data_IF_029360265719
#
_entry.id   IF_029360265719
#
_cell.length_a   1.000
_cell.length_b   1.000
_cell.length_c   1.000
_cell.angle_alpha   90.00
_cell.angle_beta   90.00
_cell.angle_gamma   90.00
#
_symmetry.space_group_name_H-M   'P 1'
#
loop_
_entity.id
_entity.type
_entity.pdbx_description
1 polymer ?
#
# COMPACT_ATOMS: atom_id res chain seq x y z
N UNK A 1 3.41 24.08 -43.48
CA UNK A 1 2.26 23.29 -42.91
C UNK A 1 1.44 23.48 -42.21
N UNK A 2 0.58 23.86 -41.86
CA UNK A 2 -0.23 24.66 -41.03
C UNK A 2 -1.22 23.65 -39.90
N UNK A 3 -1.67 22.43 -41.25
CA UNK A 3 -2.87 21.61 -41.06
C UNK A 3 -2.35 20.37 -40.08
N UNK A 4 -1.07 20.22 -40.23
CA UNK A 4 -0.73 18.82 -39.12
C UNK A 4 -0.63 18.76 -37.86
N UNK A 5 -0.44 20.19 -37.44
CA UNK A 5 -0.53 20.78 -35.72
C UNK A 5 -2.06 20.65 -35.20
N UNK A 6 -2.91 20.96 -35.80
CA UNK A 6 -3.92 21.25 -35.58
C UNK A 6 -5.24 19.60 -35.37
N UNK A 7 -4.64 18.59 -36.57
CA UNK A 7 -4.70 17.60 -35.99
C UNK A 7 -4.24 16.62 -35.29
N UNK A 8 -3.07 16.76 -34.73
CA UNK A 8 -1.86 16.39 -33.61
C UNK A 8 -2.67 16.76 -32.35
N UNK A 9 -3.15 17.60 -32.57
CA UNK A 9 -3.45 18.66 -31.23
C UNK A 9 -4.89 18.10 -30.96
N UNK A 10 -5.75 17.86 -31.86
CA UNK A 10 -7.51 17.28 -31.82
C UNK A 10 -7.01 15.71 -31.49
N UNK A 11 -6.39 15.22 -31.73
CA UNK A 11 -6.29 13.31 -31.52
C UNK A 11 -5.46 13.53 -30.17
N UNK A 12 -4.55 14.11 -29.88
CA UNK A 12 -4.06 14.38 -28.36
C UNK A 12 -5.04 14.83 -27.20
N UNK A 13 -6.01 15.71 -28.10
CA UNK A 13 -7.04 16.14 -26.74
C UNK A 13 -8.05 15.11 -26.89
N UNK A 14 -8.71 14.15 -28.19
CA UNK A 14 -9.54 13.29 -27.93
C UNK A 14 -9.15 12.25 -27.10
N UNK A 15 -8.09 11.80 -27.47
CA UNK A 15 -7.34 10.69 -26.80
C UNK A 15 -7.14 10.85 -25.53
N UNK A 16 -6.62 11.93 -24.53
CA UNK A 16 -6.61 12.19 -23.55
C UNK A 16 -7.76 12.64 -22.42
N UNK A 17 -8.75 12.77 -23.59
CA UNK A 17 -10.21 12.74 -23.25
C UNK A 17 -10.84 11.63 -22.32
N UNK A 18 -10.17 10.40 -23.15
CA UNK A 18 -11.06 9.22 -22.91
C UNK A 18 -9.95 8.53 -22.25
N UNK A 19 -8.91 8.60 -22.81
CA UNK A 19 -7.79 7.54 -21.72
C UNK A 19 -7.51 7.93 -20.50
N UNK A 20 -7.30 9.68 -20.02
CA UNK A 20 -7.50 9.50 -18.67
C UNK A 20 -8.11 9.50 -17.87
N UNK A 21 -9.25 9.82 -17.84
CA UNK A 21 -10.51 9.66 -16.78
C UNK A 21 -10.81 7.88 -16.39
N UNK A 22 -10.37 7.01 -17.44
CA UNK A 22 -9.77 5.43 -17.67
C UNK A 22 -9.27 4.77 -16.52
N UNK A 23 -7.97 5.66 -16.85
CA UNK A 23 -6.49 5.52 -16.27
C UNK A 23 -7.01 5.62 -14.51
N UNK A 24 -7.41 6.84 -14.78
CA UNK A 24 -7.38 7.45 -13.01
C UNK A 24 -8.49 6.74 -12.65
N UNK A 25 -9.78 5.89 -12.55
CA UNK A 25 -10.79 4.96 -12.71
C UNK A 25 -9.99 3.74 -12.01
N UNK A 26 -9.22 3.56 -13.00
CA UNK A 26 -7.94 2.39 -13.06
C UNK A 26 -7.51 2.40 -11.47
N UNK A 27 -5.95 3.57 -11.68
CA UNK A 27 -5.99 4.04 -10.54
C UNK A 27 -6.60 3.96 -8.74
N UNK A 28 -7.88 4.61 -9.09
CA UNK A 28 -9.00 4.92 -7.88
C UNK A 28 -9.53 3.38 -6.91
N UNK A 29 -9.50 3.02 -8.44
CA UNK A 29 -9.77 1.22 -7.87
C UNK A 29 -8.84 0.36 -7.38
N UNK A 30 -7.49 0.52 -7.82
CA UNK A 30 -6.22 -0.33 -7.28
C UNK A 30 -6.18 0.68 -5.82
N UNK A 31 -6.56 1.28 -6.04
CA UNK A 31 -6.00 2.67 -4.76
C UNK A 31 -6.91 1.58 -3.75
N UNK A 32 -8.49 1.34 -3.70
CA UNK A 32 -9.47 0.96 -2.76
C UNK A 32 -8.82 -0.40 -2.70
N UNK A 33 -8.82 -1.46 -3.71
CA UNK A 33 -8.00 -3.26 -3.30
C UNK A 33 -6.96 -2.74 -2.48
N UNK A 34 -6.19 -2.28 -2.75
CA UNK A 34 -4.60 -2.38 -2.15
C UNK A 34 -5.06 -2.00 -0.25
N UNK A 35 -5.89 -1.04 -0.47
CA UNK A 35 -6.83 -0.64 0.90
C UNK A 35 -7.25 -1.96 2.13
N UNK A 36 -7.99 -2.70 0.97
CA UNK A 36 -8.60 -3.49 1.54
C UNK A 36 -7.78 -4.94 1.69
N UNK A 37 -7.12 -4.85 0.73
CA UNK A 37 -5.73 -5.91 1.25
C UNK A 37 -4.72 -5.69 2.59
N UNK A 38 -4.44 -4.86 2.82
CA UNK A 38 -3.81 -4.07 4.32
C UNK A 38 -4.64 -3.92 4.93
N UNK A 39 -6.06 -3.90 5.37
CA UNK A 39 -7.07 -4.01 6.48
C UNK A 39 -6.54 -5.55 6.67
N UNK A 40 -7.33 -6.25 6.09
CA UNK A 40 -7.48 -8.25 5.64
C UNK A 40 -6.04 -8.48 6.68
N UNK A 41 -4.96 -8.06 5.87
CA UNK A 41 -3.65 -8.51 6.35
C UNK A 41 -3.32 -8.30 7.77
N UNK A 42 -3.63 -6.81 8.12
CA UNK A 42 -3.67 -6.33 9.33
C UNK A 42 -4.82 -7.29 10.34
N UNK A 43 -5.68 -7.07 10.24
CA UNK A 43 -7.23 -7.97 11.14
C UNK A 43 -6.44 -9.62 11.05
N UNK A 44 -5.87 -10.15 10.47
CA UNK A 44 -5.49 -11.86 10.11
C UNK A 44 -3.92 -11.47 11.05
N UNK A 45 -3.42 -10.39 10.99
CA UNK A 45 -2.22 -10.86 12.19
C UNK A 45 -2.59 -10.08 13.07
N UNK A 46 -3.26 -9.20 13.50
CA UNK A 46 -4.00 -8.92 15.03
C UNK A 46 -4.66 -10.20 15.72
N UNK A 47 -5.26 -10.87 14.93
CA UNK A 47 -6.30 -12.12 15.31
C UNK A 47 -5.56 -13.15 15.58
N UNK A 48 -4.50 -13.19 14.99
CA UNK A 48 -3.33 -14.49 15.39
C UNK A 48 -2.79 -13.81 17.05
N UNK A 49 -1.56 -12.92 16.44
CA UNK A 49 -0.72 -12.09 17.85
C UNK A 49 -1.90 -12.24 18.68
N UNK A 50 -3.20 -11.96 18.77
CA UNK A 50 -3.97 -11.93 20.06
C UNK A 50 -4.23 -12.93 20.42
N UNK A 51 -4.67 -13.98 19.56
CA UNK A 51 -4.58 -15.72 20.18
C UNK A 51 -3.64 -16.12 21.12
N UNK A 52 -2.32 -16.03 19.86
CA UNK A 52 -1.14 -16.23 20.56
C UNK A 52 -1.27 -15.83 22.33
N UNK A 53 -1.23 -14.11 22.12
CA UNK A 53 -0.93 -14.18 23.20
C UNK A 53 -1.74 -14.14 24.48
N UNK A 54 -3.09 -14.73 24.01
CA UNK A 54 -4.20 -14.74 24.98
C UNK A 54 -3.27 -16.53 25.29
N UNK A 55 -2.99 -17.44 24.89
CA UNK A 55 -2.09 -18.77 25.06
C UNK A 55 -1.21 -18.72 26.42
N UNK A 56 -0.64 -17.59 26.27
CA UNK A 56 0.56 -16.79 27.03
C UNK A 56 -0.05 -16.43 28.30
N UNK A 57 -1.54 -16.40 28.40
CA UNK A 57 -1.74 -15.39 29.36
C UNK A 57 -1.46 -13.82 29.66
N UNK A 58 -1.13 -13.46 28.50
CA UNK A 58 -1.38 -11.79 28.55
C UNK A 58 -2.05 -10.99 29.48
N UNK A 59 -3.93 -11.78 29.57
CA UNK A 59 -4.62 -11.35 29.81
C UNK A 59 -5.62 -10.24 28.69
N UNK A 60 -5.90 -8.94 28.93
CA UNK A 60 -6.27 -7.58 28.36
C UNK A 60 -5.12 -7.39 27.01
N UNK A 61 -3.60 -7.55 27.51
CA UNK A 61 -2.86 -7.29 27.14
C UNK A 61 -2.67 -8.07 25.35
N UNK A 62 -3.18 -8.93 25.24
CA UNK A 62 -3.39 -9.63 24.23
C UNK A 62 -3.76 -9.26 23.37
N UNK A 63 -4.71 -8.58 23.43
CA UNK A 63 -5.49 -7.26 22.82
C UNK A 63 -5.17 -6.30 22.27
N UNK A 64 -4.38 -5.57 23.70
CA UNK A 64 -4.23 -4.30 23.63
C UNK A 64 -2.99 -3.51 22.72
N UNK A 65 -1.81 -4.97 22.53
CA UNK A 65 -0.45 -4.57 21.89
C UNK A 65 -0.89 -4.47 20.58
N UNK A 66 -1.19 -6.14 19.97
CA UNK A 66 -1.51 -5.91 18.09
C UNK A 66 -2.34 -4.78 17.89
N UNK A 67 -3.12 -3.95 18.46
CA UNK A 67 -4.16 -2.93 18.64
C UNK A 67 -2.85 -2.10 17.71
N UNK A 68 -2.13 -1.96 18.77
CA UNK A 68 -1.30 -0.14 18.93
C UNK A 68 -0.41 -0.57 17.50
N UNK A 69 0.11 -2.13 17.50
CA UNK A 69 1.04 -2.06 16.50
C UNK A 69 -0.08 -1.94 15.31
N UNK A 70 -1.18 -2.18 15.03
CA UNK A 70 -1.50 -1.81 13.52
C UNK A 70 -2.20 -0.51 13.52
N UNK A 71 -2.94 0.12 14.65
CA UNK A 71 -3.17 1.86 14.93
C UNK A 71 -1.74 2.31 14.27
N UNK A 72 -0.52 1.85 14.80
CA UNK A 72 0.76 2.66 14.64
C UNK A 72 0.79 2.50 13.56
N UNK A 73 0.95 1.33 12.54
CA UNK A 73 1.16 1.23 11.10
C UNK A 73 0.52 1.72 9.89
N UNK A 74 -0.94 1.86 10.37
CA UNK A 74 -2.35 2.78 9.66
C UNK A 74 -1.96 4.01 9.78
N UNK A 75 -1.59 4.65 11.06
CA UNK A 75 -1.23 6.27 11.07
C UNK A 75 0.00 6.42 10.79
N UNK A 76 1.14 5.90 10.61
CA UNK A 76 2.57 6.11 9.65
C UNK A 76 2.19 5.77 8.29
N UNK A 77 1.63 5.11 7.89
CA UNK A 77 0.66 4.68 6.55
C UNK A 77 0.40 6.14 6.32
N UNK A 78 -0.57 6.55 6.91
CA UNK A 78 -1.52 7.89 6.57
C UNK A 78 -0.77 8.95 6.22
N UNK A 79 0.27 9.48 7.03
CA UNK A 79 1.46 10.39 7.01
C UNK A 79 2.66 10.38 5.76
N UNK A 80 2.77 8.81 5.31
CA UNK A 80 3.33 8.61 4.03
C UNK A 80 2.82 8.99 2.91
N UNK A 81 1.23 8.37 2.82
CA UNK A 81 0.96 8.59 1.82
C UNK A 81 -0.01 10.04 1.52
N UNK A 82 -0.20 10.84 2.36
CA UNK A 82 -0.73 12.42 2.73
C UNK A 82 0.75 13.40 1.82
N UNK A 83 -0.50 14.00 0.48
CA UNK A 83 1.22 14.80 -0.28
C UNK A 83 1.24 16.31 0.89
N UNK A 84 2.12 16.86 0.42
CA UNK A 84 2.94 17.87 1.06
C UNK A 84 3.50 17.72 2.44
N UNK A 85 3.36 16.63 3.25
CA UNK A 85 4.09 16.45 4.23
C UNK A 85 5.80 16.19 3.84
N UNK A 86 6.58 17.08 4.63
CA UNK A 86 7.96 16.72 4.51
C UNK A 86 8.47 16.10 4.65
N UNK A 87 9.46 15.97 4.02
CA UNK A 87 10.19 14.48 3.62
C UNK A 87 11.26 13.63 4.26
N UNK A 88 10.99 14.33 5.42
CA UNK A 88 11.49 13.76 6.76
C UNK A 88 11.16 13.61 7.76
N UNK A 89 10.02 13.90 7.84
CA UNK A 89 8.27 12.87 8.63
C UNK A 89 7.82 12.22 7.68
N UNK A 90 8.27 12.44 6.87
CA UNK A 90 7.70 10.99 5.92
C UNK A 90 8.73 9.64 5.73
N UNK A 91 9.69 10.36 5.78
CA UNK A 91 11.35 8.88 6.04
C UNK A 91 11.16 8.68 7.57
N UNK A 92 11.14 9.67 8.88
CA UNK A 92 10.86 8.90 10.42
C UNK A 92 9.37 7.97 10.51
N UNK A 93 8.45 7.99 9.45
CA UNK A 93 7.13 7.33 9.53
C UNK A 93 7.38 6.15 8.85
N UNK A 94 8.11 6.25 7.82
CA UNK A 94 8.18 4.62 7.14
C UNK A 94 9.41 4.37 7.78
N UNK A 95 10.63 4.51 8.98
CA UNK A 95 11.25 4.10 9.90
C UNK A 95 10.35 3.25 11.13
N UNK A 96 9.41 3.68 11.15
CA UNK A 96 8.56 3.49 12.63
C UNK A 96 7.33 2.44 12.03
N UNK A 97 6.90 2.58 10.75
CA UNK A 97 6.44 2.00 10.08
C UNK A 97 6.88 0.10 10.06
N UNK A 98 8.11 0.30 9.61
CA UNK A 98 9.19 -0.52 9.28
C UNK A 98 9.15 -1.55 10.14
N UNK A 99 9.88 -0.68 11.86
CA UNK A 99 9.71 -1.03 12.74
C UNK A 99 8.37 -2.30 12.73
N UNK A 100 7.35 -1.32 13.61
CA UNK A 100 6.23 -1.74 13.41
C UNK A 100 5.72 -3.37 13.16
N UNK A 101 6.06 -2.85 11.80
CA UNK A 101 6.16 -4.17 10.94
C UNK A 101 6.54 -5.37 11.13
N UNK A 102 7.72 -5.44 11.23
CA UNK A 102 8.85 -6.57 11.47
C UNK A 102 8.51 -6.94 12.96
N UNK A 103 7.87 -5.73 13.89
CA UNK A 103 8.26 -6.37 15.21
C UNK A 103 6.74 -7.51 15.28
N UNK A 104 5.47 -7.48 14.23
CA UNK A 104 4.42 -7.78 14.38
C UNK A 104 4.45 -9.29 13.32
N UNK A 105 5.33 -9.31 12.32
CA UNK A 105 5.70 -10.33 11.38
C UNK A 105 7.19 -11.41 12.30
N UNK A 106 7.82 -11.12 13.05
CA UNK A 106 8.15 -11.89 14.54
C UNK A 106 7.43 -12.22 15.00
N UNK A 107 6.46 -11.32 15.96
CA UNK A 107 5.58 -12.15 16.88
C UNK A 107 4.82 -13.40 15.99
N UNK A 108 4.26 -13.14 14.72
CA UNK A 108 3.38 -13.99 14.19
C UNK A 108 4.07 -15.33 13.60
N UNK A 109 5.38 -14.64 13.47
CA UNK A 109 6.56 -15.96 13.49
C UNK A 109 6.73 -16.90 14.40
N UNK A 110 6.85 -16.31 16.14
CA UNK A 110 7.24 -16.93 17.41
C UNK A 110 6.22 -17.85 17.41
N UNK A 111 4.65 -17.46 17.07
CA UNK A 111 3.64 -18.14 17.56
C UNK A 111 3.79 -19.81 17.04
N UNK A 112 2.96 -20.18 18.18
CA UNK A 112 2.81 -22.43 18.14
C UNK A 112 2.44 -22.67 16.67
N UNK A 113 3.27 -23.69 16.35
CA UNK A 113 2.85 -23.98 14.75
C UNK A 113 3.53 -24.62 14.10
N UNK A 114 3.07 -25.17 13.11
CA UNK A 114 4.12 -25.70 11.40
C UNK A 114 4.79 -25.08 11.50
N UNK A 115 6.75 -25.03 10.90
CA UNK A 115 7.05 -24.49 10.63
C UNK A 115 6.25 -23.58 9.12
N UNK A 116 6.06 -23.99 8.24
CA UNK A 116 5.21 -23.83 7.27
C UNK A 116 3.87 -22.26 7.83
N UNK A 117 3.32 -22.95 8.74
CA UNK A 117 2.12 -22.18 8.96
C UNK A 117 2.73 -20.99 9.44
N UNK A 118 3.47 -20.95 10.10
CA UNK A 118 4.30 -19.58 11.20
C UNK A 118 5.06 -18.71 10.25
N UNK A 119 5.26 -19.43 8.71
CA UNK A 119 5.70 -18.27 7.60
C UNK A 119 4.78 -17.83 6.75
N UNK A 120 3.62 -18.63 6.70
CA UNK A 120 2.68 -18.29 6.13
C UNK A 120 1.80 -16.65 6.73
N UNK A 121 2.14 -16.80 8.04
CA UNK A 121 1.69 -15.77 8.83
C UNK A 121 2.56 -14.36 9.15
N UNK A 122 3.88 -14.57 8.96
CA UNK A 122 5.08 -13.66 8.94
C UNK A 122 5.19 -13.31 7.59
N UNK A 123 4.50 -13.85 6.15
CA UNK A 123 4.45 -13.24 5.16
C UNK A 123 2.96 -12.00 4.70
N UNK A 124 2.28 -12.90 5.30
CA UNK A 124 0.97 -11.61 5.59
C UNK A 124 1.11 -10.39 6.12
N UNK A 125 1.99 -10.32 7.17
CA UNK A 125 2.70 -8.74 7.58
C UNK A 125 3.84 -8.43 6.62
N UNK A 126 4.59 -9.03 5.82
CA UNK A 126 5.72 -8.56 5.07
C UNK A 126 5.00 -7.94 3.34
N UNK A 127 3.73 -8.84 2.90
CA UNK A 127 2.82 -8.54 2.21
C UNK A 127 2.20 -7.11 2.11
N UNK A 128 1.98 -6.54 3.65
CA UNK A 128 1.26 -5.30 3.81
C UNK A 128 3.02 -4.56 3.79
N UNK A 129 4.25 -4.40 3.87
CA UNK A 129 5.40 -3.62 3.17
C UNK A 129 5.16 -3.83 1.58
N UNK A 130 5.23 -4.32 1.30
CA UNK A 130 5.15 -4.64 -0.15
C UNK A 130 4.20 -4.50 -0.97
N UNK A 131 2.73 -4.71 -0.42
CA UNK A 131 1.89 -3.72 -1.15
C UNK A 131 1.77 -2.17 -1.17
N UNK A 132 2.44 -1.56 0.12
CA UNK A 132 2.44 0.19 0.21
C UNK A 132 3.56 0.06 -0.88
N UNK A 133 5.10 0.08 -0.91
CA UNK A 133 5.74 0.53 -1.68
C UNK A 133 5.42 0.47 -3.16
N UNK A 134 4.31 -0.70 -3.87
CA UNK A 134 4.04 -0.67 -4.93
C UNK A 134 2.93 0.00 -4.76
N UNK A 135 2.20 0.40 -4.14
CA UNK A 135 0.78 1.71 -4.34
C UNK A 135 1.64 2.99 -3.88
N UNK A 136 2.59 3.43 -3.33
CA UNK A 136 3.28 4.60 -3.60
C UNK A 136 3.97 4.99 -4.96
N UNK A 137 4.24 3.73 -6.06
CA UNK A 137 4.53 4.21 -7.05
C UNK A 137 3.37 4.40 -7.94
N UNK A 138 2.50 3.66 -8.37
CA UNK A 138 1.00 4.07 -9.02
C UNK A 138 0.69 5.66 -9.11
N UNK A 139 1.21 5.92 -10.13
CA UNK A 139 0.80 7.45 -10.45
C UNK A 139 0.65 7.67 -12.49
N UNK A 140 -0.41 8.15 -12.29
CA UNK A 140 -0.33 8.84 -14.11
C UNK A 140 1.63 8.90 -14.48
N UNK A 141 2.07 8.16 -15.57
CA UNK A 141 2.91 8.49 -16.68
C UNK A 141 2.46 9.31 -17.36
N UNK A 142 2.54 10.86 -17.18
CA UNK A 142 2.02 11.37 -18.33
C UNK A 142 3.30 11.70 -19.81
N UNK A 143 4.31 11.42 -19.51
CA UNK A 143 5.44 11.71 -20.58
C UNK A 143 5.25 10.06 -21.33
N UNK A 144 4.77 8.90 -20.54
CA UNK A 144 4.46 7.71 -21.26
C UNK A 144 3.68 8.07 -22.70
N UNK A 145 2.19 8.68 -21.90
CA UNK A 145 1.07 9.23 -22.61
C UNK A 145 1.46 9.83 -23.77
N UNK A 146 2.10 10.89 -23.39
CA UNK A 146 2.48 11.81 -24.59
C UNK A 146 3.11 11.02 -25.92
N UNK A 147 4.46 10.69 -25.06
CA UNK A 147 5.30 8.94 -26.53
C UNK A 147 4.20 8.22 -27.02
N UNK A 148 3.75 7.99 -26.43
CA UNK A 148 2.32 6.65 -27.24
C UNK A 148 1.44 7.75 -27.86
N UNK A 149 1.12 8.73 -27.77
CA UNK A 149 0.43 9.31 -28.83
C UNK A 149 0.81 10.04 -29.09
N UNK A 150 2.00 10.35 -29.36
CA UNK A 150 3.14 10.62 -30.45
C UNK A 150 3.53 9.89 -31.80
N UNK A 151 3.21 8.20 -31.18
CA UNK A 151 3.79 6.89 -31.57
C UNK A 151 2.26 6.75 -32.81
N UNK A 152 1.35 7.47 -32.66
CA UNK A 152 0.60 6.78 -33.24
C UNK A 152 -0.22 8.48 -34.46
N UNK A 153 0.67 9.06 -34.35
CA UNK A 153 0.42 10.42 -35.33
C UNK A 153 1.61 10.08 -36.49
#
# INVERSE_FOLDING_TARGET
>A
MPADSTFTEQFATEYARNAVPTMLKAIGSIKRYNRFVLLGALLTSYLHQAHYLWTQNAGYFAYLVPLIFDAAMVSMLTIVRTPGIAKDAKRGAMVVFAGAALLSATINFASPGSLALRAVFALVVVLVIGVELVAGRIRPDFAAIEAEAAALL
#
